data_IF_556766897200
#
_entry.id   IF_556766897200
#
_cell.length_a   1.000
_cell.length_b   1.000
_cell.length_c   1.000
_cell.angle_alpha   90.00
_cell.angle_beta   90.00
_cell.angle_gamma   90.00
#
_symmetry.space_group_name_H-M   'P 1'
#
loop_
_entity.id
_entity.type
_entity.pdbx_description
1 polymer ?
#
# COMPACT_ATOMS: atom_id res chain seq x y z
N UNK A 1 46.41 29.29 26.61
CA UNK A 1 45.90 28.17 26.67
C UNK A 1 44.72 27.40 27.22
N UNK A 2 43.35 27.11 25.84
CA UNK A 2 42.39 25.99 26.53
C UNK A 2 41.63 26.71 25.31
N UNK A 3 41.29 25.71 24.54
CA UNK A 3 40.48 25.62 23.45
C UNK A 3 40.02 23.82 24.18
N UNK A 4 38.48 23.59 23.89
CA UNK A 4 38.33 22.47 24.40
C UNK A 4 38.02 21.39 23.33
N UNK A 5 39.05 20.26 23.95
CA UNK A 5 39.03 19.13 23.31
C UNK A 5 38.02 18.70 22.80
N UNK A 6 36.75 18.95 22.86
CA UNK A 6 35.83 18.04 22.62
C UNK A 6 34.99 18.48 21.06
N UNK A 7 35.81 19.12 19.76
CA UNK A 7 35.79 19.00 18.51
C UNK A 7 36.74 18.28 17.58
N UNK A 8 37.00 17.61 18.66
CA UNK A 8 38.33 16.58 17.61
C UNK A 8 37.46 15.02 17.34
N UNK A 9 36.25 15.00 16.53
CA UNK A 9 36.18 13.46 16.01
C UNK A 9 34.20 13.62 15.13
N UNK A 10 34.66 14.04 14.58
CA UNK A 10 33.00 13.81 13.84
C UNK A 10 33.72 13.99 12.15
N UNK A 11 33.44 12.88 11.44
CA UNK A 11 34.29 12.13 9.95
C UNK A 11 33.99 13.42 9.45
N UNK A 12 35.15 13.64 8.87
CA UNK A 12 35.34 14.53 6.99
C UNK A 12 35.43 14.06 6.10
N UNK A 13 34.68 12.35 6.10
CA UNK A 13 33.99 11.28 4.95
C UNK A 13 32.79 11.59 5.79
N UNK A 14 32.09 12.89 4.52
CA UNK A 14 31.19 12.29 3.51
C UNK A 14 31.06 13.68 2.56
N UNK A 15 31.66 14.87 2.44
CA UNK A 15 31.08 16.04 2.19
C UNK A 15 30.80 16.17 0.38
N UNK A 16 32.31 15.38 -0.20
CA UNK A 16 32.65 14.80 -1.30
C UNK A 16 31.29 13.68 -2.03
N UNK A 17 30.77 13.09 -1.83
CA UNK A 17 29.84 11.88 -1.22
C UNK A 17 27.95 12.37 -1.41
N UNK A 18 27.81 13.56 -0.70
CA UNK A 18 26.99 14.53 -0.28
C UNK A 18 26.84 14.85 -1.13
N UNK A 19 27.66 16.11 -2.25
CA UNK A 19 27.77 16.96 -3.05
C UNK A 19 27.23 16.05 -4.22
N UNK A 20 28.23 15.14 -4.64
CA UNK A 20 27.60 14.18 -5.62
C UNK A 20 26.00 13.26 -5.81
N UNK A 21 25.79 13.15 -4.58
CA UNK A 21 24.62 12.82 -4.42
C UNK A 21 23.61 13.59 -5.19
N UNK A 22 23.54 14.68 -4.29
CA UNK A 22 22.54 15.93 -4.55
C UNK A 22 23.16 16.54 -6.05
N UNK A 23 23.75 16.50 -6.82
CA UNK A 23 23.99 17.01 -8.32
C UNK A 23 23.29 15.89 -8.83
N UNK A 24 23.48 14.67 -8.80
CA UNK A 24 22.69 13.44 -9.30
C UNK A 24 21.14 13.49 -8.85
N UNK A 25 20.71 13.77 -7.90
CA UNK A 25 19.32 13.94 -7.24
C UNK A 25 18.90 14.67 -8.42
N UNK A 26 19.78 16.44 -8.74
CA UNK A 26 18.86 17.61 -9.31
C UNK A 26 19.23 17.29 -10.81
N UNK A 27 20.04 16.69 -11.45
CA UNK A 27 20.01 16.18 -12.59
C UNK A 27 18.68 15.38 -13.09
N UNK A 28 18.28 14.10 -11.86
CA UNK A 28 17.37 13.31 -11.95
C UNK A 28 16.24 13.97 -12.04
N UNK A 29 15.82 14.98 -11.48
CA UNK A 29 14.88 16.45 -11.46
C UNK A 29 14.65 16.69 -12.37
N UNK A 30 15.34 17.31 -12.49
CA UNK A 30 15.43 17.88 -13.90
C UNK A 30 15.50 17.40 -15.36
N UNK A 31 15.32 15.90 -15.25
CA UNK A 31 15.49 15.30 -16.31
C UNK A 31 14.30 14.25 -16.58
N UNK A 32 13.38 14.38 -14.90
CA UNK A 32 11.76 13.56 -14.83
C UNK A 32 10.86 14.99 -14.14
N UNK A 33 9.80 14.66 -15.10
CA UNK A 33 8.74 15.13 -14.09
C UNK A 33 8.69 14.85 -12.44
N UNK A 34 8.29 15.73 -11.95
CA UNK A 34 8.46 15.37 -10.50
C UNK A 34 6.66 14.04 -10.88
N UNK A 35 6.92 12.77 -9.80
CA UNK A 35 5.89 12.21 -9.64
C UNK A 35 4.81 12.63 -8.78
N UNK A 36 3.71 13.00 -9.36
CA UNK A 36 2.21 13.49 -8.65
C UNK A 36 1.35 11.73 -9.07
N UNK A 37 1.22 11.53 -7.38
CA UNK A 37 0.72 10.23 -7.24
C UNK A 37 -0.94 10.20 -7.30
N UNK A 38 -1.20 9.74 -8.21
CA UNK A 38 -3.02 9.50 -8.95
C UNK A 38 -3.31 9.48 -7.06
N UNK A 39 -4.52 10.17 -7.00
CA UNK A 39 -5.16 10.22 -5.50
C UNK A 39 -6.27 8.67 -5.80
N UNK A 40 -5.77 8.32 -4.62
CA UNK A 40 -6.43 6.84 -4.24
C UNK A 40 -7.34 7.22 -2.90
N UNK A 41 -8.47 6.24 -2.69
CA UNK A 41 -8.93 5.97 -1.66
C UNK A 41 -8.56 4.21 -0.64
N UNK A 42 -8.09 4.12 0.46
CA UNK A 42 -7.57 3.28 0.41
C UNK A 42 -8.73 2.49 1.49
N UNK A 43 -8.78 1.37 1.87
CA UNK A 43 -9.96 0.81 2.74
C UNK A 43 -9.45 -0.68 2.75
N UNK A 44 -9.67 -1.06 4.59
CA UNK A 44 -9.20 -2.13 5.02
C UNK A 44 -10.65 -3.13 5.18
N UNK A 45 -10.41 -3.94 4.79
CA UNK A 45 -11.17 -5.39 5.05
C UNK A 45 -10.68 -6.19 5.84
N UNK A 46 -11.30 -6.39 6.80
CA UNK A 46 -11.75 -7.52 8.20
C UNK A 46 -13.23 -7.63 8.80
N UNK A 47 -13.17 -8.73 9.88
CA UNK A 47 -14.18 -8.65 10.85
C UNK A 47 -15.17 -7.32 10.74
N UNK A 48 -14.29 -6.72 10.91
CA UNK A 48 -15.56 -5.22 11.46
C UNK A 48 -15.73 -4.47 10.71
N UNK A 49 -15.12 -4.77 9.01
CA UNK A 49 -15.76 -3.99 7.76
C UNK A 49 -17.47 -4.13 7.66
N UNK A 50 -17.76 -2.92 7.71
CA UNK A 50 -19.75 -2.75 7.34
C UNK A 50 -20.04 -3.78 6.09
N UNK A 51 -21.02 -3.82 5.88
CA UNK A 51 -21.52 -4.22 4.53
C UNK A 51 -21.20 -2.88 3.61
N UNK A 52 -22.17 -1.51 4.10
CA UNK A 52 -22.27 -0.62 3.05
C UNK A 52 -20.93 -0.13 2.43
N UNK A 53 -19.40 -0.55 3.43
CA UNK A 53 -18.49 -0.23 2.53
C UNK A 53 -18.24 -1.49 1.56
N UNK A 54 -18.60 -2.07 1.77
CA UNK A 54 -18.37 -3.67 0.96
C UNK A 54 -19.41 -3.45 -0.42
N UNK A 55 -20.70 -2.84 -0.06
CA UNK A 55 -21.42 -2.97 -1.33
C UNK A 55 -20.72 -1.47 -2.15
N UNK A 56 -20.03 -0.23 -1.84
CA UNK A 56 -19.22 0.53 -2.50
C UNK A 56 -18.35 0.11 -3.19
N UNK A 57 -17.52 -0.79 -2.48
CA UNK A 57 -16.24 -1.71 -2.77
C UNK A 57 -16.30 -2.65 -4.35
N UNK A 58 -17.61 -3.53 -4.16
CA UNK A 58 -17.82 -3.95 -5.10
C UNK A 58 -18.71 -2.88 -6.50
N UNK A 59 -19.23 -1.88 -6.46
CA UNK A 59 -19.77 -1.39 -7.11
C UNK A 59 -18.30 -0.34 -7.93
N UNK A 60 -17.62 0.03 -7.32
CA UNK A 60 -16.08 0.23 -7.91
C UNK A 60 -15.20 -0.37 -8.68
N UNK A 61 -15.54 -2.18 -8.25
CA UNK A 61 -14.83 -3.38 -9.06
C UNK A 61 -15.80 -3.33 -9.88
N UNK A 62 -17.11 -3.32 -9.99
CA UNK A 62 -17.76 -3.50 -11.21
C UNK A 62 -17.76 -2.53 -12.46
N UNK A 63 -17.20 -1.40 -12.10
CA UNK A 63 -16.83 -0.06 -12.89
C UNK A 63 -15.36 0.23 -12.98
N UNK A 64 -14.72 -0.81 -12.64
CA UNK A 64 -13.10 -0.81 -12.55
C UNK A 64 -12.86 -1.01 -14.52
N UNK A 65 -12.20 -0.34 -14.74
CA UNK A 65 -11.30 -0.39 -16.36
C UNK A 65 -10.11 -1.33 -16.46
N UNK A 66 -8.77 -1.75 -15.22
CA UNK A 66 -7.80 -2.37 -14.74
C UNK A 66 -7.96 -2.41 -12.95
N UNK A 67 -7.48 -3.68 -12.57
CA UNK A 67 -7.10 -4.34 -11.34
C UNK A 67 -5.77 -4.35 -11.45
N UNK A 68 -5.01 -4.06 -10.27
CA UNK A 68 -3.54 -4.83 -9.81
C UNK A 68 -3.49 -5.51 -8.24
N UNK A 69 -3.41 -6.51 -8.16
CA UNK A 69 -3.30 -7.69 -7.62
C UNK A 69 -1.58 -8.06 -6.50
N UNK A 70 -2.02 -7.48 -5.74
CA UNK A 70 -0.52 -8.24 -4.98
C UNK A 70 -0.58 -8.83 -3.73
N UNK A 71 0.09 -9.95 -3.49
CA UNK A 71 -0.50 -10.30 -2.08
C UNK A 71 0.74 -10.64 -1.71
N UNK A 72 0.92 -9.84 -0.17
CA UNK A 72 2.28 -10.39 0.64
C UNK A 72 1.81 -11.46 1.95
N UNK A 73 2.97 -12.00 2.47
CA UNK A 73 2.37 -13.16 3.14
C UNK A 73 3.25 -13.23 4.28
N UNK A 74 3.36 -12.90 5.57
CA UNK A 74 4.31 -12.85 6.57
C UNK A 74 4.12 -14.17 6.82
N UNK A 75 5.62 -14.92 6.79
CA UNK A 75 5.84 -16.40 7.81
C UNK A 75 5.72 -15.82 9.29
N UNK A 76 5.10 -15.89 9.94
CA UNK A 76 4.95 -15.45 11.63
C UNK A 76 5.56 -17.09 11.98
N UNK A 77 6.75 -17.03 12.17
CA UNK A 77 7.30 -18.67 12.93
C UNK A 77 6.47 -18.93 14.42
N UNK A 78 6.16 -19.68 13.97
CA UNK A 78 5.01 -20.54 15.45
C UNK A 78 3.65 -19.73 15.70
N UNK A 79 3.28 -19.36 14.54
CA UNK A 79 2.30 -19.01 15.17
C UNK A 79 0.90 -19.75 14.35
N UNK A 80 -0.22 -20.20 14.83
CA UNK A 80 -1.14 -20.72 13.70
C UNK A 80 -2.06 -19.34 13.27
N UNK A 81 -2.82 -19.54 12.26
CA UNK A 81 -3.47 -18.29 11.49
C UNK A 81 -2.42 -17.17 11.07
N UNK A 82 -1.04 -17.60 10.16
CA UNK A 82 -0.67 -16.36 9.63
C UNK A 82 -1.19 -15.75 8.77
N UNK A 83 -1.00 -14.27 9.14
CA UNK A 83 -1.34 -13.39 8.10
C UNK A 83 -1.00 -13.38 6.85
N UNK A 84 -2.62 -13.25 6.01
CA UNK A 84 -2.03 -12.54 4.76
C UNK A 84 -2.61 -11.33 4.40
N UNK A 85 -2.05 -10.97 3.49
CA UNK A 85 -2.27 -9.30 2.97
C UNK A 85 -2.82 -9.37 1.67
N UNK A 86 -3.88 -9.10 1.31
CA UNK A 86 -3.94 -8.61 -0.47
C UNK A 86 -4.45 -7.85 -0.29
N UNK A 87 -3.69 -6.96 -1.39
CA UNK A 87 -3.55 -5.41 -1.97
C UNK A 87 -3.91 -5.69 -3.20
N UNK A 88 -5.35 -5.04 -3.66
CA UNK A 88 -6.10 -4.62 -4.27
C UNK A 88 -6.05 -3.23 -5.46
N UNK A 89 -5.91 -2.68 -6.54
CA UNK A 89 -5.21 -1.61 -7.01
C UNK A 89 -6.46 -1.66 -7.79
N UNK A 90 -7.90 -1.10 -7.75
CA UNK A 90 -8.93 -0.77 -8.69
C UNK A 90 -8.43 1.03 -9.53
N UNK A 91 -8.38 0.48 -10.47
CA UNK A 91 -7.94 1.50 -11.69
C UNK A 91 -9.25 1.64 -12.17
N UNK A 92 -9.67 3.16 -12.49
CA UNK A 92 -11.07 3.98 -12.81
C UNK A 92 -10.63 4.75 -14.04
N UNK A 93 -11.14 4.89 -15.28
CA UNK A 93 -10.65 5.74 -16.29
C UNK A 93 -10.85 7.53 -15.88
N UNK A 94 -11.18 8.02 -14.90
CA UNK A 94 -12.06 9.48 -14.25
C UNK A 94 -11.73 9.52 -12.87
N UNK A 95 -11.90 8.63 -12.24
CA UNK A 95 -12.09 8.48 -10.67
C UNK A 95 -10.76 8.04 -9.88
N UNK A 96 -10.76 8.62 -8.96
CA UNK A 96 -9.91 8.11 -7.62
C UNK A 96 -9.32 6.18 -7.61
N UNK A 97 -8.65 5.69 -7.58
CA UNK A 97 -7.92 4.34 -7.80
C UNK A 97 -8.20 3.94 -6.08
N UNK A 98 -9.00 2.80 -5.93
CA UNK A 98 -8.83 2.42 -4.95
C UNK A 98 -8.16 1.16 -4.61
N UNK A 99 -7.36 1.35 -3.15
CA UNK A 99 -6.20 0.28 -2.71
C UNK A 99 -7.21 -0.23 -1.59
N UNK A 100 -7.66 -1.64 -1.85
CA UNK A 100 -8.01 -2.47 -0.66
C UNK A 100 -6.87 -3.29 -0.15
N UNK A 101 -6.67 -3.21 1.04
CA UNK A 101 -6.09 -4.43 1.95
C UNK A 101 -6.91 -5.38 3.01
N UNK A 102 -7.19 -6.41 2.46
CA UNK A 102 -7.53 -7.86 3.17
C UNK A 102 -6.57 -8.69 3.90
N UNK A 103 -6.85 -8.40 5.62
CA UNK A 103 -6.75 -9.32 6.65
C UNK A 103 -7.13 -10.61 6.70
N UNK A 104 -6.92 -11.83 5.67
CA UNK A 104 -7.21 -12.92 5.50
C UNK A 104 -7.60 -14.15 6.62
N UNK A 105 -6.52 -13.55 8.23
CA UNK A 105 -6.39 -14.49 9.04
C UNK A 105 -8.19 -13.25 10.63
N UNK A 106 -8.09 -12.36 9.67
CA UNK A 106 -9.21 -11.40 10.57
C UNK A 106 -10.55 -11.28 9.77
N UNK A 107 -10.65 -12.40 8.86
CA UNK A 107 -12.34 -12.14 7.94
C UNK A 107 -13.65 -12.30 9.04
N UNK A 108 -14.29 -11.84 8.70
CA UNK A 108 -15.76 -12.25 9.08
C UNK A 108 -16.24 -14.02 9.70
N UNK A 109 -17.01 -13.94 10.07
CA UNK A 109 -17.45 -15.94 10.56
C UNK A 109 -18.26 -16.34 8.51
N UNK A 110 -18.43 -17.20 8.20
CA UNK A 110 -18.96 -17.57 7.05
C UNK A 110 -20.14 -18.23 7.09
N UNK A 111 -20.48 -17.82 8.24
CA UNK A 111 -22.10 -17.62 7.96
C UNK A 111 -22.83 -15.96 7.95
N UNK A 112 -22.19 -15.12 8.58
CA UNK A 112 -22.30 -13.48 8.09
C UNK A 112 -22.36 -12.93 6.89
N UNK A 113 -23.61 -12.16 6.59
CA UNK A 113 -23.79 -11.50 5.39
C UNK A 113 -22.47 -11.45 4.96
N UNK A 114 -21.57 -10.10 5.38
CA UNK A 114 -19.97 -9.51 5.21
C UNK A 114 -19.01 -10.79 4.89
N UNK A 115 -19.22 -12.06 4.81
CA UNK A 115 -18.45 -12.67 4.58
C UNK A 115 -19.04 -13.43 3.22
N UNK A 116 -20.01 -13.34 2.67
CA UNK A 116 -20.56 -13.34 2.00
C UNK A 116 -20.70 -12.38 0.65
N UNK A 117 -20.33 -10.84 1.04
CA UNK A 117 -19.94 -9.94 0.33
C UNK A 117 -18.65 -9.82 -0.05
N UNK A 118 -17.39 -10.45 0.45
CA UNK A 118 -16.33 -10.60 0.56
C UNK A 118 -15.89 -11.54 -0.72
N UNK A 119 -16.50 -12.68 -0.43
CA UNK A 119 -16.92 -13.85 -1.50
C UNK A 119 -17.15 -13.09 -2.77
N UNK A 120 -18.34 -12.49 -3.07
CA UNK A 120 -19.24 -11.93 -4.03
C UNK A 120 -18.17 -10.67 -4.41
N UNK A 121 -16.96 -10.07 -4.11
CA UNK A 121 -16.12 -8.89 -4.07
C UNK A 121 -14.80 -10.08 -4.95
N UNK A 122 -14.79 -10.71 -4.62
CA UNK A 122 -13.23 -11.74 -5.04
C UNK A 122 -14.15 -12.14 -6.72
N UNK A 123 -14.98 -13.05 -5.97
CA UNK A 123 -15.86 -13.49 -7.78
C UNK A 123 -15.54 -12.15 -8.66
N UNK A 124 -16.23 -10.74 -8.77
CA UNK A 124 -16.32 -10.07 -9.62
C UNK A 124 -14.86 -9.86 -9.70
N UNK A 125 -13.76 -9.18 -9.15
CA UNK A 125 -12.36 -9.76 -8.97
C UNK A 125 -11.64 -10.46 -10.19
N UNK A 126 -12.04 -11.84 -9.98
CA UNK A 126 -11.52 -13.08 -11.07
C UNK A 126 -12.56 -13.17 -11.98
N UNK A 127 -13.49 -12.52 -12.06
CA UNK A 127 -14.89 -13.12 -13.68
C UNK A 127 -14.67 -11.89 -14.55
N UNK A 128 -13.78 -10.28 -14.25
CA UNK A 128 -13.41 -9.52 -15.34
C UNK A 128 -12.26 -9.65 -15.72
#
# INVERSE_FOLDING_TARGET
DNIPESIKGKPRQNLRTTLKKKLHEHELISRFAPFEPYLYRQFFINRNTNAQTLHNIIEAVKNATSFTLDTESVCVYKKPNKPALIQLQIIQENLFSYVILIEVGHLPNPNEQTFKLIQRLFVYLFES
#
